data_IF_799205033434
#
_entry.id   IF_799205033434
#
_cell.length_a   1.000
_cell.length_b   1.000
_cell.length_c   1.000
_cell.angle_alpha   90.00
_cell.angle_beta   90.00
_cell.angle_gamma   90.00
#
_symmetry.space_group_name_H-M   'P 1'
#
loop_
_entity.id
_entity.type
_entity.pdbx_description
1 polymer ?
#
# COMPACT_ATOMS: atom_id res chain seq x y z
N UNK A 1 -21.31 -2.68 18.68
CA UNK A 1 -20.41 -1.58 17.38
C UNK A 1 -19.28 -2.27 17.47
N UNK A 2 -18.47 -2.79 18.25
CA UNK A 2 -16.66 -2.84 18.16
C UNK A 2 -16.27 -3.30 17.75
N UNK A 3 -16.63 -3.97 16.89
CA UNK A 3 -16.09 -5.02 15.73
C UNK A 3 -16.34 -4.51 14.16
N UNK A 4 -17.00 -3.48 14.22
CA UNK A 4 -16.85 -2.77 13.04
C UNK A 4 -15.26 -2.20 12.49
N UNK A 5 -15.14 -2.60 11.12
CA UNK A 5 -13.86 -2.03 10.94
C UNK A 5 -12.83 -0.82 11.43
N UNK A 6 -13.99 0.22 11.22
CA UNK A 6 -14.45 1.79 11.59
C UNK A 6 -13.84 2.10 12.92
N UNK A 7 -14.31 0.80 13.94
CA UNK A 7 -14.07 1.00 15.54
C UNK A 7 -12.80 0.50 15.79
N UNK A 8 -12.20 -0.96 14.85
CA UNK A 8 -11.01 -1.46 15.42
C UNK A 8 -9.59 -0.84 14.63
N UNK A 9 -10.09 0.18 13.30
CA UNK A 9 -8.94 1.10 12.14
C UNK A 9 -8.81 1.82 13.90
N UNK A 10 -9.30 2.48 14.64
CA UNK A 10 -9.35 3.35 15.66
C UNK A 10 -8.54 3.01 16.90
N UNK A 11 -9.13 1.82 17.30
CA UNK A 11 -8.36 1.63 18.81
C UNK A 11 -7.29 0.56 18.51
N UNK A 12 -6.73 0.49 17.23
CA UNK A 12 -5.23 0.13 16.75
C UNK A 12 -4.44 1.06 16.46
N UNK A 13 -4.91 2.07 16.84
CA UNK A 13 -3.96 3.11 16.80
C UNK A 13 -3.75 3.56 15.24
N UNK A 14 -4.53 3.20 14.22
CA UNK A 14 -4.20 3.80 12.79
C UNK A 14 -5.03 4.85 12.24
N UNK A 15 -5.61 5.12 13.33
CA UNK A 15 -6.46 6.67 13.21
C UNK A 15 -6.43 7.14 13.99
N UNK A 16 -6.22 8.38 14.82
CA UNK A 16 -6.99 9.57 15.98
C UNK A 16 -7.68 9.46 16.11
N UNK A 17 -8.81 9.81 15.30
CA UNK A 17 -10.29 9.71 15.14
C UNK A 17 -11.03 8.38 14.43
N UNK A 18 -12.35 8.64 14.96
CA UNK A 18 -13.56 8.07 13.83
C UNK A 18 -13.48 8.76 12.81
N UNK A 19 -13.36 9.61 12.40
CA UNK A 19 -14.04 10.22 11.08
C UNK A 19 -12.92 9.88 10.09
N UNK A 20 -11.52 10.03 10.94
CA UNK A 20 -10.07 9.86 10.04
C UNK A 20 -10.20 8.36 9.81
N UNK A 21 -10.37 7.30 10.79
CA UNK A 21 -10.67 5.82 10.59
C UNK A 21 -11.59 5.87 9.10
N UNK A 22 -12.90 6.32 8.81
CA UNK A 22 -13.92 6.62 8.14
C UNK A 22 -12.86 7.07 6.73
N UNK A 23 -12.66 7.82 6.74
CA UNK A 23 -11.54 8.34 5.32
C UNK A 23 -10.59 7.17 5.19
N UNK A 24 -9.82 6.66 6.13
CA UNK A 24 -9.01 5.78 5.32
C UNK A 24 -9.25 4.92 4.64
N UNK A 25 -10.57 4.58 5.03
CA UNK A 25 -11.15 2.97 4.77
C UNK A 25 -12.07 3.66 3.03
N UNK A 26 -13.11 4.56 3.39
CA UNK A 26 -13.52 5.15 1.74
C UNK A 26 -12.41 5.76 0.69
N UNK A 27 -11.16 5.78 0.99
CA UNK A 27 -10.44 6.66 0.33
C UNK A 27 -9.46 4.90 -0.01
N UNK A 28 -9.80 4.01 0.76
CA UNK A 28 -9.23 3.12 0.23
C UNK A 28 -7.60 2.79 0.40
N UNK A 29 -7.07 3.47 1.68
CA UNK A 29 -5.65 3.34 2.35
C UNK A 29 -5.77 2.16 3.82
N UNK A 30 -6.71 1.45 3.95
CA UNK A 30 -6.98 0.45 4.80
C UNK A 30 -6.72 -0.87 3.98
N UNK A 31 -6.51 -1.96 4.48
CA UNK A 31 -6.17 -3.19 4.46
C UNK A 31 -7.11 -4.63 4.74
N UNK A 32 -7.32 -5.35 4.78
CA UNK A 32 -7.47 -6.51 5.56
C UNK A 32 -7.20 -7.77 4.38
N UNK A 33 -6.58 -8.46 5.44
CA UNK A 33 -5.66 -9.59 4.90
C UNK A 33 -5.18 -9.05 3.08
N UNK A 34 -4.25 -8.24 3.56
CA UNK A 34 -3.76 -7.86 1.88
C UNK A 34 -4.61 -7.30 0.66
N UNK A 35 -6.21 -7.03 0.84
CA UNK A 35 -7.06 -6.78 0.65
C UNK A 35 -7.60 -5.39 0.54
N UNK A 36 -7.59 -4.34 -0.39
CA UNK A 36 -8.00 -2.98 0.16
C UNK A 36 -9.46 -3.10 0.27
N UNK A 37 -10.12 -2.33 1.77
CA UNK A 37 -11.50 -2.55 1.61
C UNK A 37 -12.11 -1.35 1.77
N UNK A 38 -13.05 -0.73 1.73
CA UNK A 38 -13.75 0.31 1.22
C UNK A 38 -14.98 0.61 2.13
N UNK A 39 -15.45 -0.87 3.39
CA UNK A 39 -16.69 -0.16 3.74
C UNK A 39 -16.68 -0.37 5.25
N UNK A 40 -16.60 0.90 6.31
CA UNK A 40 -16.19 0.81 7.26
C UNK A 40 -17.32 0.44 8.22
N UNK A 41 -18.14 -0.38 7.65
CA UNK A 41 -19.34 -0.98 8.75
C UNK A 41 -19.23 -2.35 8.58
N UNK A 42 -18.43 -2.70 8.24
CA UNK A 42 -18.23 -3.86 7.64
C UNK A 42 -17.83 -4.89 9.29
N UNK A 43 -18.30 -5.77 9.36
CA UNK A 43 -18.00 -6.64 10.50
C UNK A 43 -16.54 -7.21 10.55
N UNK A 44 -15.31 -7.55 11.12
CA UNK A 44 -14.38 -7.66 11.11
C UNK A 44 -14.50 -9.10 11.67
N UNK A 45 -13.82 -10.49 10.91
CA UNK A 45 -13.47 -11.53 12.10
C UNK A 45 -12.71 -12.12 12.86
N UNK A 46 -12.56 -12.41 13.75
CA UNK A 46 -11.74 -12.45 14.78
C UNK A 46 -10.02 -12.59 14.40
N UNK A 47 -10.16 -13.61 13.77
CA UNK A 47 -9.04 -14.49 13.01
C UNK A 47 -8.19 -13.08 11.88
N UNK A 48 -9.10 -12.40 11.59
CA UNK A 48 -8.61 -10.95 10.43
C UNK A 48 -8.70 -10.27 11.17
N UNK A 49 -8.42 -10.00 12.11
CA UNK A 49 -8.48 -8.48 12.86
C UNK A 49 -6.69 -8.31 13.76
N UNK A 50 -6.31 -9.32 13.33
CA UNK A 50 -4.82 -8.72 13.09
C UNK A 50 -4.04 -8.81 11.95
N UNK A 51 -4.86 -9.06 11.02
CA UNK A 51 -4.72 -8.66 9.55
C UNK A 51 -4.47 -7.30 8.87
N UNK A 52 -5.27 -5.68 10.01
CA UNK A 52 -6.22 -4.97 9.76
C UNK A 52 -4.58 -4.12 9.31
N UNK A 53 -4.56 -3.23 8.55
CA UNK A 53 -3.37 -2.51 7.95
C UNK A 53 -3.50 -1.82 6.85
N UNK A 54 -2.25 -0.87 6.34
CA UNK A 54 -2.45 -0.10 5.75
C UNK A 54 -2.05 -0.58 4.09
N UNK A 55 -2.87 -0.12 3.05
CA UNK A 55 -2.05 -0.33 1.88
C UNK A 55 -0.67 0.39 1.82
N UNK A 56 0.18 -1.01 1.15
CA UNK A 56 1.53 -0.76 1.34
C UNK A 56 1.70 -0.47 -0.25
N UNK A 57 1.63 1.26 -0.21
CA UNK A 57 1.65 1.72 -1.82
C UNK A 57 3.34 1.83 -1.95
N UNK A 58 3.59 1.16 -1.94
CA UNK A 58 5.74 1.54 -2.41
C UNK A 58 6.85 0.51 -2.85
N UNK A 59 6.28 -0.50 -2.06
CA UNK A 59 7.65 -1.56 -2.93
C UNK A 59 7.49 -2.01 -4.14
N UNK A 60 6.22 -2.27 -4.74
CA UNK A 60 6.18 -2.83 -6.12
C UNK A 60 6.39 -1.24 -7.26
N UNK A 61 5.69 0.12 -6.45
CA UNK A 61 6.25 1.31 -7.62
C UNK A 61 7.77 1.45 -7.66
N UNK A 62 8.54 1.09 -6.28
CA UNK A 62 9.91 1.64 -6.24
C UNK A 62 10.70 0.56 -7.03
N UNK A 63 10.24 -0.88 -6.90
CA UNK A 63 10.77 -1.91 -7.64
C UNK A 63 10.87 -1.70 -9.76
N UNK A 64 9.26 -1.35 -9.86
CA UNK A 64 9.27 -1.15 -11.20
C UNK A 64 10.22 0.43 -11.51
N UNK A 65 10.19 1.30 -10.67
CA UNK A 65 11.03 2.26 -11.06
C UNK A 65 12.29 2.12 -11.35
N UNK A 66 12.81 1.42 -10.46
CA UNK A 66 14.51 0.78 -10.09
C UNK A 66 14.75 0.05 -11.26
N UNK A 67 14.01 -0.97 -11.67
CA UNK A 67 14.24 -1.71 -12.83
C UNK A 67 14.13 -0.85 -14.08
N UNK A 68 13.29 0.39 -14.54
CA UNK A 68 13.19 0.58 -15.59
C UNK A 68 14.80 1.40 -15.92
N UNK A 69 15.22 2.37 -14.69
CA UNK A 69 16.15 2.46 -14.50
C UNK A 69 17.97 1.96 -15.23
N UNK A 70 18.17 0.51 -14.96
CA UNK A 70 18.84 -0.28 -15.00
C UNK A 70 19.11 -0.43 -17.20
N UNK A 71 17.55 -0.43 -17.92
CA UNK A 71 17.20 -0.61 -19.10
C UNK A 71 17.82 0.55 -19.66
N UNK A 72 17.75 1.69 -19.25
CA UNK A 72 17.99 3.06 -19.98
C UNK A 72 19.88 2.85 -20.14
N UNK A 73 20.24 2.72 -18.93
CA UNK A 73 21.81 2.87 -18.67
C UNK A 73 22.53 1.46 -19.55
N UNK A 74 22.08 0.24 -19.69
CA UNK A 74 22.67 -0.22 -20.75
C UNK A 74 22.83 0.25 -22.15
N UNK A 75 21.76 0.31 -22.71
CA UNK A 75 21.97 0.57 -24.31
C UNK A 75 22.88 2.36 -24.22
N UNK A 76 23.05 3.25 -23.33
CA UNK A 76 23.62 4.16 -23.72
C UNK A 76 25.52 3.47 -23.55
N UNK A 77 25.64 2.82 -22.50
CA UNK A 77 27.62 2.15 -23.02
C UNK A 77 27.55 1.64 -24.07
N UNK A 78 27.03 0.87 -24.43
CA UNK A 78 27.39 -0.18 -26.04
C UNK A 78 27.68 0.91 -27.33
N UNK A 79 27.52 2.42 -27.09
CA UNK A 79 27.38 3.50 -28.63
C UNK A 79 28.33 4.49 -28.33
N UNK A 80 29.19 4.50 -27.13
CA UNK A 80 30.55 5.19 -27.00
C UNK A 80 31.89 4.47 -27.29
N UNK A 81 31.86 2.76 -27.68
CA UNK A 81 33.19 2.35 -28.17
C UNK A 81 33.73 2.27 -29.44
N UNK A 82 32.98 2.55 -30.40
CA UNK A 82 33.53 3.00 -31.92
C UNK A 82 33.81 4.22 -32.04
N UNK A 83 34.51 5.05 -32.17
CA UNK A 83 35.57 5.96 -32.73
C UNK A 83 37.37 6.25 -32.12
N UNK A 84 37.60 4.74 -31.82
CA UNK A 84 39.59 4.86 -31.59
C UNK A 84 39.76 3.74 -32.70
N UNK A 85 39.65 3.12 -34.20
CA UNK A 85 40.40 1.91 -35.24
C UNK A 85 40.53 2.93 -36.06
#
# INVERSE_FOLDING_TARGET
LERRLQTLVFRKGLAKTMKQARQFIVHGHITLNGRVVKSPSMLVPLELEHKIGYKKKTEESLLKALGKAKAQNASAEEKAGEVNG
#
